data_IF_715190903476
#
_entry.id   IF_715190903476
#
_cell.length_a   1.000
_cell.length_b   1.000
_cell.length_c   1.000
_cell.angle_alpha   90.00
_cell.angle_beta   90.00
_cell.angle_gamma   90.00
#
_symmetry.space_group_name_H-M   'P 1'
#
loop_
_entity.id
_entity.type
_entity.pdbx_description
1 polymer ?
#
# COMPACT_ATOMS: atom_id res chain seq x y z
N UNK A 1 26.83 -8.67 14.78
CA UNK A 1 26.38 -8.77 13.41
C UNK A 1 24.42 -8.62 14.00
N UNK A 2 24.56 -7.48 12.69
CA UNK A 2 23.53 -6.45 12.87
C UNK A 2 22.21 -7.03 13.42
N UNK A 3 21.49 -6.76 14.04
CA UNK A 3 20.00 -6.97 14.14
C UNK A 3 19.36 -6.29 13.03
N UNK A 4 18.85 -6.66 12.00
CA UNK A 4 17.89 -5.54 11.10
C UNK A 4 17.04 -6.57 10.63
N UNK A 5 15.84 -6.68 12.14
CA UNK A 5 14.58 -7.08 11.44
C UNK A 5 13.40 -6.04 11.53
N UNK A 6 13.11 -5.13 11.10
CA UNK A 6 11.80 -4.95 10.91
C UNK A 6 11.04 -4.62 9.79
N UNK A 7 12.02 -5.11 8.70
CA UNK A 7 11.85 -4.77 7.11
C UNK A 7 10.48 -5.83 6.72
N UNK A 8 11.17 -7.74 7.30
CA UNK A 8 10.67 -8.79 6.80
C UNK A 8 8.92 -8.92 6.89
N UNK A 9 8.41 -7.93 7.59
CA UNK A 9 6.50 -8.54 7.97
C UNK A 9 5.97 -7.05 7.39
N UNK A 10 6.44 -5.95 6.38
CA UNK A 10 5.59 -5.21 6.20
C UNK A 10 5.32 -5.88 4.36
N UNK A 11 4.24 -6.50 4.08
CA UNK A 11 3.97 -7.52 3.15
C UNK A 11 2.66 -7.54 3.01
N UNK A 12 1.63 -6.63 2.16
CA UNK A 12 0.30 -7.15 1.91
C UNK A 12 -0.03 -8.75 2.22
N UNK A 13 0.85 -9.87 1.89
CA UNK A 13 0.43 -11.24 2.34
C UNK A 13 -0.01 -11.25 3.66
N UNK A 14 1.64 -10.71 4.73
CA UNK A 14 1.52 -10.54 5.99
C UNK A 14 0.23 -9.93 6.64
N UNK A 15 0.05 -9.05 6.36
CA UNK A 15 -0.99 -8.27 6.50
C UNK A 15 -2.25 -9.13 6.78
N UNK A 16 -2.65 -9.46 5.45
CA UNK A 16 -3.92 -10.45 5.19
C UNK A 16 -3.70 -11.56 6.10
N UNK A 17 -2.37 -12.47 6.63
CA UNK A 17 -2.46 -13.58 7.15
C UNK A 17 -2.89 -12.89 9.04
N UNK A 18 -2.33 -11.91 9.29
CA UNK A 18 -2.62 -11.16 10.50
C UNK A 18 -4.20 -10.92 10.54
N UNK A 19 -4.82 -10.34 9.89
CA UNK A 19 -6.60 -10.29 9.71
C UNK A 19 -7.14 -11.17 9.56
N UNK A 20 -6.72 -12.63 8.93
CA UNK A 20 -7.63 -14.09 8.70
C UNK A 20 -7.09 -14.44 10.14
N UNK A 21 -6.30 -14.28 10.83
CA UNK A 21 -6.02 -14.93 12.23
C UNK A 21 -6.55 -13.79 13.79
N UNK A 22 -7.67 -12.75 13.34
CA UNK A 22 -8.23 -11.55 14.13
C UNK A 22 -6.66 -11.30 14.81
N UNK A 23 -5.45 -10.80 14.26
CA UNK A 23 -4.74 -10.71 14.99
C UNK A 23 -4.81 -8.90 15.03
N UNK A 24 -4.70 -7.74 16.09
CA UNK A 24 -4.41 -6.41 15.39
C UNK A 24 -2.75 -5.97 15.79
N UNK A 25 -2.24 -5.85 14.73
CA UNK A 25 -1.19 -5.58 14.39
C UNK A 25 -1.23 -4.52 14.40
N UNK A 26 -0.33 -3.36 14.54
CA UNK A 26 0.78 -2.32 14.53
C UNK A 26 1.88 -2.14 13.92
N UNK A 27 2.54 -2.28 12.29
CA UNK A 27 3.23 -2.81 11.64
C UNK A 27 3.16 -1.66 10.55
N UNK A 28 4.28 -0.50 10.88
CA UNK A 28 4.39 0.55 10.17
C UNK A 28 4.38 -0.09 8.85
N UNK A 29 3.91 0.56 7.61
CA UNK A 29 4.71 0.04 6.23
C UNK A 29 5.78 0.75 6.19
N UNK A 30 6.62 -0.64 5.58
CA UNK A 30 8.02 0.07 5.11
C UNK A 30 8.32 -0.47 3.90
N UNK A 31 8.66 0.54 3.31
CA UNK A 31 8.71 0.27 1.69
C UNK A 31 7.49 0.31 0.87
N UNK A 32 8.02 -0.47 -0.40
CA UNK A 32 7.65 -0.31 -1.85
C UNK A 32 6.00 0.19 -2.00
N UNK A 33 5.01 0.37 -0.61
CA UNK A 33 3.46 0.30 -1.04
C UNK A 33 3.39 1.82 -1.96
N UNK A 34 3.26 1.77 -2.91
CA UNK A 34 2.60 3.17 -3.32
C UNK A 34 1.28 2.91 -3.39
N UNK A 35 0.58 4.07 -2.56
CA UNK A 35 -0.81 4.32 -2.35
C UNK A 35 -1.18 4.79 -4.12
N UNK A 36 -2.50 4.76 -4.59
CA UNK A 36 -3.19 5.60 -5.51
C UNK A 36 -3.11 6.95 -5.45
N UNK A 37 -2.15 7.64 -5.80
CA UNK A 37 -2.18 9.43 -6.06
C UNK A 37 -3.93 9.67 -5.66
N UNK A 38 -4.11 10.91 -5.12
CA UNK A 38 -4.72 11.46 -4.66
C UNK A 38 -5.44 12.19 -6.05
N UNK A 39 -5.36 12.54 -6.90
CA UNK A 39 -5.68 12.74 -8.30
C UNK A 39 -6.91 11.54 -8.93
N UNK A 40 -6.82 10.37 -7.89
CA UNK A 40 -8.00 9.30 -8.43
C UNK A 40 -8.88 8.81 -7.20
N UNK A 41 -10.32 8.78 -7.33
CA UNK A 41 -10.83 8.55 -6.25
C UNK A 41 -11.41 7.23 -6.81
N UNK A 42 -11.27 6.23 -5.68
CA UNK A 42 -11.81 4.64 -6.53
C UNK A 42 -13.48 4.64 -6.25
N UNK A 43 -14.26 3.99 -6.45
CA UNK A 43 -15.72 4.07 -6.75
C UNK A 43 -16.15 2.42 -6.48
N UNK A 44 -15.96 1.71 -4.97
CA UNK A 44 -16.37 0.34 -4.70
C UNK A 44 -17.52 0.03 -5.15
N UNK A 45 -18.74 0.73 -6.19
CA UNK A 45 -19.87 0.04 -6.73
C UNK A 45 -19.91 -0.36 -8.02
N UNK A 46 -18.90 0.68 -9.12
CA UNK A 46 -18.75 -0.44 -9.90
C UNK A 46 -17.24 -0.73 -10.08
N UNK A 47 -16.45 -1.07 -8.94
CA UNK A 47 -14.84 -1.65 -9.40
C UNK A 47 -14.26 -0.93 -10.29
N UNK A 48 -14.03 0.91 -10.12
CA UNK A 48 -12.98 1.63 -11.04
C UNK A 48 -12.87 2.55 -10.19
N UNK A 49 -11.74 3.46 -10.47
CA UNK A 49 -11.15 4.59 -10.60
C UNK A 49 -11.59 5.89 -11.10
N UNK A 50 -12.40 7.16 -10.32
CA UNK A 50 -12.01 8.37 -11.27
C UNK A 50 -11.07 9.34 -10.50
N UNK A 51 -10.63 9.81 -11.97
CA UNK A 51 -9.80 11.00 -12.59
C UNK A 51 -10.66 12.33 -11.87
N UNK A 52 -9.76 13.10 -11.02
CA UNK A 52 -10.23 14.27 -10.98
C UNK A 52 -10.45 15.15 -12.29
N UNK A 53 -9.76 15.06 -13.78
CA UNK A 53 -9.92 15.36 -14.91
C UNK A 53 -11.59 14.93 -15.73
N UNK A 54 -11.95 13.81 -14.53
CA UNK A 54 -13.20 13.10 -15.09
C UNK A 54 -13.37 11.45 -16.13
N UNK A 55 -11.68 11.11 -16.44
CA UNK A 55 -11.50 9.55 -16.51
C UNK A 55 -11.85 9.18 -15.64
N UNK A 56 -12.55 7.85 -16.67
CA UNK A 56 -12.40 6.43 -15.86
C UNK A 56 -11.95 5.48 -16.11
N UNK A 57 -11.55 4.86 -15.20
CA UNK A 57 -10.21 4.00 -14.96
C UNK A 57 -10.93 2.33 -14.98
N UNK A 58 -11.37 1.53 -15.76
CA UNK A 58 -11.99 0.40 -15.13
C UNK A 58 -10.77 -0.65 -14.89
N UNK A 59 -11.68 -1.68 -13.97
CA UNK A 59 -11.17 -2.72 -13.51
C UNK A 59 -10.75 -3.43 -14.69
N UNK A 60 -9.12 -4.30 -15.47
CA UNK A 60 -9.11 -5.07 -16.66
C UNK A 60 -8.78 -5.93 -16.03
N UNK A 61 -9.10 -6.35 -14.37
CA UNK A 61 -8.83 -7.91 -13.81
C UNK A 61 -7.00 -8.17 -13.17
N UNK A 62 -6.61 -8.96 -12.71
CA UNK A 62 -5.85 -9.16 -12.03
C UNK A 62 -4.62 -10.32 -12.68
N UNK A 63 -3.52 -9.20 -12.52
CA UNK A 63 -2.29 -9.84 -13.02
C UNK A 63 -1.67 -10.62 -12.48
N UNK A 64 -1.43 -12.16 -12.08
CA UNK A 64 -0.19 -13.16 -11.36
C UNK A 64 1.25 -12.88 -11.95
N UNK A 65 2.05 -12.12 -10.38
CA UNK A 65 3.35 -12.50 -11.20
C UNK A 65 4.48 -12.65 -10.07
N UNK A 66 5.64 -14.10 -9.82
CA UNK A 66 6.20 -14.29 -9.25
C UNK A 66 5.34 -14.32 -7.04
N UNK A 67 4.56 -14.88 -7.10
CA UNK A 67 3.24 -15.28 -6.08
C UNK A 67 2.73 -13.72 -5.68
N UNK A 68 2.70 -12.76 -6.59
CA UNK A 68 1.73 -11.87 -6.17
C UNK A 68 0.72 -10.62 -7.08
N UNK A 69 -0.35 -10.60 -7.11
CA UNK A 69 -0.95 -9.79 -7.76
C UNK A 69 -1.48 -8.44 -7.64
N UNK A 70 -1.26 -7.86 -8.97
CA UNK A 70 -1.84 -6.47 -9.49
C UNK A 70 -3.85 -6.46 -10.03
N UNK A 71 -4.09 -5.70 -9.24
CA UNK A 71 -5.64 -5.15 -10.38
C UNK A 71 -4.81 -4.13 -11.26
N UNK A 72 -5.38 -4.04 -12.33
CA UNK A 72 -5.16 -3.16 -13.45
C UNK A 72 -6.40 -2.38 -13.56
N UNK A 73 -6.39 -1.00 -13.44
CA UNK A 73 -7.29 -0.03 -13.93
C UNK A 73 -6.39 0.50 -14.72
N UNK A 74 -7.22 0.82 -16.01
CA UNK A 74 -6.93 1.71 -17.33
C UNK A 74 -8.24 2.82 -17.55
N UNK A 75 -7.61 4.32 -17.97
CA UNK A 75 -8.66 4.61 -18.69
C UNK A 75 -8.37 4.60 -20.33
N UNK A 76 -10.09 4.72 -20.91
CA UNK A 76 -10.05 5.26 -22.35
C UNK A 76 -9.07 5.93 -23.18
N UNK A 77 -8.26 5.94 -24.15
CA UNK A 77 -7.09 6.90 -24.91
C UNK A 77 -8.39 7.99 -25.08
N UNK A 78 -9.45 8.02 -25.85
CA UNK A 78 -10.04 9.15 -26.20
C UNK A 78 -10.46 10.20 -24.64
N UNK A 79 -10.67 9.80 -23.39
CA UNK A 79 -10.74 10.51 -22.30
C UNK A 79 -9.59 11.03 -21.59
N UNK A 80 -8.22 10.37 -22.11
CA UNK A 80 -6.77 11.20 -21.50
C UNK A 80 -6.11 11.58 -22.69
N UNK A 81 -6.28 11.69 -24.31
CA UNK A 81 -5.70 12.61 -25.48
C UNK A 81 -5.22 14.00 -24.96
N UNK A 82 -6.73 14.66 -24.65
CA UNK A 82 -6.42 15.58 -24.74
C UNK A 82 -6.41 16.57 -23.10
N UNK A 83 -5.94 15.81 -22.42
CA UNK A 83 -5.78 15.87 -20.57
C UNK A 83 -4.64 16.92 -20.48
N UNK A 84 -4.80 18.18 -19.41
CA UNK A 84 -4.26 19.33 -19.31
C UNK A 84 -2.74 18.65 -18.49
N UNK A 85 -3.33 17.54 -18.16
CA UNK A 85 -1.98 17.46 -17.47
C UNK A 85 -1.19 16.16 -17.81
N UNK A 86 -1.30 15.58 -18.74
CA UNK A 86 -0.80 14.47 -19.09
C UNK A 86 0.69 14.29 -19.14
N UNK A 87 1.84 15.19 -18.99
CA UNK A 87 2.83 15.13 -18.98
C UNK A 87 3.04 14.76 -17.64
N UNK A 88 2.67 15.57 -16.47
CA UNK A 88 2.98 14.72 -15.07
C UNK A 88 2.06 13.51 -14.82
N UNK A 89 1.12 13.00 -15.40
CA UNK A 89 0.21 12.19 -15.03
C UNK A 89 0.81 10.84 -15.75
N UNK A 90 0.87 10.68 -16.87
CA UNK A 90 0.98 8.99 -17.51
C UNK A 90 2.06 9.98 -18.51
N UNK A 91 3.17 10.98 -18.87
CA UNK A 91 4.35 11.16 -19.74
C UNK A 91 3.74 10.67 -20.87
N UNK A 92 4.89 9.33 -21.25
CA UNK A 92 5.13 9.12 -22.65
C UNK A 92 3.52 8.04 -23.05
N UNK A 93 3.30 7.75 -22.36
CA UNK A 93 2.13 7.06 -22.15
C UNK A 93 0.83 7.70 -23.44
N UNK A 94 0.12 6.65 -23.31
CA UNK A 94 -0.87 7.06 -24.48
C UNK A 94 -2.14 7.46 -23.82
N UNK A 95 -2.23 6.57 -22.52
CA UNK A 95 -3.28 6.51 -21.26
C UNK A 95 -2.91 6.36 -20.08
N UNK A 96 -3.43 6.83 -19.17
CA UNK A 96 -3.12 6.37 -17.63
C UNK A 96 -3.81 4.56 -17.60
N UNK A 97 -2.74 4.19 -16.80
CA UNK A 97 -3.09 3.00 -16.25
C UNK A 97 -2.27 3.17 -14.72
N UNK A 98 -3.24 2.55 -13.99
CA UNK A 98 -2.70 2.13 -12.96
C UNK A 98 -2.42 0.71 -12.15
N UNK A 99 -1.84 0.51 -11.17
CA UNK A 99 -1.48 -0.80 -10.94
C UNK A 99 -1.48 -0.93 -8.96
N UNK A 100 -2.42 -1.24 -8.77
CA UNK A 100 -2.67 -1.71 -7.63
C UNK A 100 -2.78 -3.53 -7.05
N UNK A 101 -2.12 -2.80 -6.01
CA UNK A 101 -1.92 -4.86 -5.06
C UNK A 101 -3.29 -5.05 -4.73
N UNK A 102 -3.32 -6.47 -5.10
CA UNK A 102 -4.83 -7.41 -4.70
C UNK A 102 -4.77 -6.81 -3.19
N UNK A 103 -3.63 -6.63 -2.48
CA UNK A 103 -3.46 -6.73 -1.13
C UNK A 103 -3.72 -4.96 -0.95
N UNK A 104 -4.70 -3.79 -1.74
CA UNK A 104 -4.11 -2.76 -0.89
C UNK A 104 -5.15 -2.61 0.22
N UNK A 105 -6.28 -3.32 0.25
CA UNK A 105 -6.90 -2.80 1.71
C UNK A 105 -6.48 -3.44 2.36
N UNK A 106 -6.16 -3.76 2.98
CA UNK A 106 -4.96 -4.53 4.22
C UNK A 106 -4.16 -3.55 4.22
N UNK A 107 -3.12 -3.15 3.15
CA UNK A 107 -2.42 -1.88 3.46
C UNK A 107 -3.08 -0.54 4.07
N UNK A 108 -4.02 -0.37 3.40
CA UNK A 108 -4.58 1.05 3.87
C UNK A 108 -4.92 0.92 5.24
N UNK A 109 -5.89 -0.15 5.67
CA UNK A 109 -6.06 -0.57 6.92
C UNK A 109 -4.49 -0.49 8.48
N UNK A 110 -4.00 -1.31 7.26
CA UNK A 110 -2.88 -0.65 8.36
C UNK A 110 -2.20 0.00 8.44
N UNK A 111 -2.03 0.18 7.75
CA UNK A 111 -1.35 2.09 7.33
C UNK A 111 -2.18 3.27 8.53
N UNK A 112 -3.87 3.09 8.52
CA UNK A 112 -4.23 4.27 9.00
C UNK A 112 -4.28 3.39 10.74
N UNK A 113 -4.04 2.23 10.92
CA UNK A 113 -3.97 1.47 12.53
C UNK A 113 -2.75 2.07 13.08
N UNK A 114 -1.57 2.16 12.10
CA UNK A 114 -0.21 2.29 12.31
C UNK A 114 0.26 4.22 12.51
N UNK A 115 -1.08 4.86 11.94
CA UNK A 115 -1.08 6.12 12.18
C UNK A 115 -1.91 6.90 13.33
N UNK A 116 -2.65 6.12 13.94
CA UNK A 116 -3.47 5.98 15.10
C UNK A 116 -2.63 6.40 16.41
N UNK A 117 -3.05 7.12 17.08
CA UNK A 117 -2.55 7.63 18.03
C UNK A 117 -2.15 6.09 19.14
N UNK A 118 -3.11 5.03 19.20
CA UNK A 118 -2.19 3.88 19.96
C UNK A 118 -1.15 3.54 19.01
N UNK A 119 -1.07 3.45 17.61
CA UNK A 119 0.14 3.16 16.74
C UNK A 119 1.37 4.18 17.28
N UNK A 120 1.43 4.86 16.91
CA UNK A 120 2.14 6.33 17.23
C UNK A 120 3.22 5.88 18.80
N UNK A 121 1.91 5.60 19.78
CA UNK A 121 2.67 5.09 21.24
C UNK A 121 3.44 3.69 21.06
N UNK A 122 2.87 3.18 20.17
CA UNK A 122 3.42 1.28 20.23
C UNK A 122 4.59 1.55 19.58
N UNK A 123 4.95 2.46 18.65
CA UNK A 123 5.88 2.36 17.69
C UNK A 123 6.77 3.30 18.63
N UNK A 124 6.64 3.92 19.49
CA UNK A 124 7.63 4.81 20.34
C UNK A 124 8.46 3.90 21.69
N UNK A 125 7.22 3.05 21.92
CA UNK A 125 7.49 1.77 23.22
C UNK A 125 8.62 0.90 22.46
N UNK A 126 8.67 0.43 20.81
CA UNK A 126 9.48 -0.36 20.33
C UNK A 126 10.95 0.44 20.17
N UNK A 127 10.61 1.57 20.39
CA UNK A 127 12.14 2.30 19.82
C UNK A 127 12.84 2.55 21.09
N UNK A 128 12.28 2.01 22.50
CA UNK A 128 12.49 3.08 23.78
C UNK A 128 13.49 1.33 24.10
N UNK A 129 12.67 0.20 23.95
CA UNK A 129 12.97 -1.36 24.43
C UNK A 129 13.98 -1.61 23.52
N UNK A 130 15.72 -0.85 24.11
CA UNK A 130 17.33 -1.76 23.71
C UNK A 130 16.50 -3.14 23.90
N UNK A 131 16.62 -4.20 23.36
CA UNK A 131 17.44 -5.42 23.56
C UNK A 131 17.95 -5.50 24.76
N UNK A 132 17.19 -6.08 25.79
CA UNK A 132 18.14 -6.13 27.06
C UNK A 132 19.27 -7.37 26.41
N UNK A 133 20.91 -6.37 26.22
CA UNK A 133 21.76 -7.47 26.20
C UNK A 133 22.06 -8.36 26.86
N UNK A 134 21.84 -9.51 26.47
CA UNK A 134 21.34 -11.24 26.98
C UNK A 134 23.07 -11.02 28.10
N UNK A 135 23.83 -10.16 28.31
CA UNK A 135 25.17 -10.04 29.22
C UNK A 135 25.29 -9.24 30.58
N UNK A 136 23.88 -9.50 31.47
CA UNK A 136 23.98 -8.86 32.82
C UNK A 136 23.65 -9.77 33.56
N UNK A 137 23.64 -10.95 32.99
CA UNK A 137 23.17 -11.78 34.85
C UNK A 137 24.58 -13.45 34.64
N UNK A 138 25.49 -12.50 34.83
CA UNK A 138 26.85 -13.57 35.24
C UNK A 138 27.58 -12.17 36.45
N UNK A 139 27.14 -13.19 37.35
CA UNK A 139 27.37 -12.00 38.66
C UNK A 139 27.13 -13.22 39.92
#
# INVERSE_FOLDING_TARGET
>A
MLAGAPVRFSSGENYSALEHRQIEAYIPLLGRYIPVHDLFTYEPEKDQYRCTQGAILRNHGLKMAGGYGNYHYIASFSACQNCPIKESCYGNRDRKSLSVTMYYREYERMEARSRSAKGKRLKRRRSTVVEPVFGSLLN
#
